data_IF_677317219450
#
_entry.id   IF_677317219450
#
_cell.length_a   1.000
_cell.length_b   1.000
_cell.length_c   1.000
_cell.angle_alpha   90.00
_cell.angle_beta   90.00
_cell.angle_gamma   90.00
#
_symmetry.space_group_name_H-M   'P 1'
#
loop_
_entity.id
_entity.type
_entity.pdbx_description
1 polymer ?
#
# COMPACT_ATOMS: atom_id res chain seq x y z
N UNK A 1 -0.29 -1.03 -38.50
CA UNK A 1 1.34 -1.88 -38.73
C UNK A 1 1.23 -2.78 -37.36
N UNK A 2 1.01 -3.81 -37.45
CA UNK A 2 0.80 -5.07 -36.83
C UNK A 2 2.42 -5.40 -36.29
N UNK A 3 3.09 -5.03 -34.79
CA UNK A 3 4.22 -5.64 -34.65
C UNK A 3 3.93 -6.77 -33.74
N UNK A 4 4.27 -7.60 -34.86
CA UNK A 4 4.65 -9.25 -34.15
C UNK A 4 5.73 -9.39 -33.37
N UNK A 5 5.20 -9.79 -31.93
CA UNK A 5 5.91 -10.15 -30.87
C UNK A 5 6.89 -11.69 -31.54
N UNK A 6 8.15 -12.00 -31.45
CA UNK A 6 8.35 -13.28 -32.08
C UNK A 6 8.15 -14.30 -30.71
N UNK A 7 7.59 -15.37 -31.53
CA UNK A 7 7.68 -16.52 -30.47
C UNK A 7 8.55 -17.03 -29.60
N UNK A 8 8.72 -17.43 -28.67
CA UNK A 8 9.52 -18.46 -28.10
C UNK A 8 10.81 -18.26 -28.12
N UNK A 9 11.33 -17.65 -27.95
CA UNK A 9 12.89 -17.42 -27.05
C UNK A 9 12.96 -18.79 -26.18
N UNK A 10 13.94 -20.37 -26.46
CA UNK A 10 13.93 -20.72 -25.01
C UNK A 10 14.35 -20.18 -23.84
N UNK A 11 14.32 -20.32 -22.97
CA UNK A 11 14.62 -19.46 -21.48
C UNK A 11 15.23 -20.29 -20.98
N UNK A 12 16.65 -19.41 -20.65
CA UNK A 12 18.09 -20.04 -20.66
C UNK A 12 17.96 -19.82 -18.95
N UNK A 13 17.63 -18.97 -18.61
CA UNK A 13 17.59 -18.52 -17.38
C UNK A 13 16.02 -18.22 -16.84
N UNK A 14 15.35 -18.59 -15.40
CA UNK A 14 14.28 -18.29 -15.05
C UNK A 14 14.26 -17.21 -13.87
N UNK A 15 12.90 -16.50 -13.71
CA UNK A 15 13.04 -15.92 -12.21
C UNK A 15 12.05 -15.30 -11.93
N UNK A 16 11.51 -15.36 -10.49
CA UNK A 16 10.74 -14.62 -9.84
C UNK A 16 10.56 -14.15 -8.84
N UNK A 17 9.96 -13.20 -8.69
CA UNK A 17 9.90 -12.30 -7.27
C UNK A 17 8.97 -12.95 -6.29
N UNK A 18 8.91 -12.65 -4.47
CA UNK A 18 8.68 -13.63 -4.02
C UNK A 18 8.53 -11.78 -3.05
N UNK A 19 7.20 -11.46 -2.68
CA UNK A 19 7.50 -10.20 -1.39
C UNK A 19 7.07 -11.25 -0.31
N UNK A 20 7.96 -10.69 0.98
CA UNK A 20 8.08 -11.44 2.35
C UNK A 20 7.33 -10.32 3.08
N UNK A 21 7.12 -10.83 4.25
CA UNK A 21 6.92 -9.92 5.39
C UNK A 21 5.86 -8.83 5.28
N UNK A 22 5.11 -8.10 6.10
CA UNK A 22 3.94 -7.43 5.97
C UNK A 22 4.02 -5.83 4.90
N UNK A 23 3.15 -6.00 4.55
CA UNK A 23 2.47 -4.72 3.48
C UNK A 23 1.97 -3.77 4.11
N UNK A 24 2.54 -3.01 4.47
CA UNK A 24 1.83 -1.61 5.59
C UNK A 24 2.49 -0.14 5.13
N UNK A 25 1.74 0.74 4.92
CA UNK A 25 2.51 1.78 4.56
C UNK A 25 3.00 2.28 5.97
N UNK A 26 4.17 2.11 6.28
CA UNK A 26 5.28 3.07 7.58
C UNK A 26 6.39 2.17 7.56
N UNK A 27 6.07 0.66 7.04
CA UNK A 27 7.16 -0.57 7.33
C UNK A 27 8.37 -0.80 6.08
N UNK A 28 9.49 -1.09 6.54
CA UNK A 28 9.94 -1.60 5.03
C UNK A 28 9.47 -2.51 3.79
N UNK A 29 9.40 -2.95 2.77
CA UNK A 29 9.30 -3.93 2.00
C UNK A 29 10.67 -4.21 1.60
N UNK A 30 10.44 -5.83 1.26
CA UNK A 30 10.72 -6.89 1.24
C UNK A 30 10.63 -7.24 0.32
N UNK A 31 11.38 -7.19 -0.63
CA UNK A 31 11.14 -8.69 -2.01
C UNK A 31 12.54 -8.81 -2.28
N UNK A 32 12.03 -10.90 -2.54
CA UNK A 32 13.23 -11.65 -2.60
C UNK A 32 12.91 -11.75 -4.08
N UNK A 33 13.76 -11.71 -5.07
CA UNK A 33 13.86 -12.04 -6.53
C UNK A 33 15.01 -13.69 -6.11
N UNK A 34 14.41 -14.66 -6.73
CA UNK A 34 14.58 -15.87 -7.14
C UNK A 34 15.43 -16.09 -8.96
N UNK A 35 16.09 -16.62 -8.83
CA UNK A 35 17.16 -16.51 -10.38
C UNK A 35 17.41 -17.76 -10.26
N UNK A 36 17.15 -19.14 -11.18
CA UNK A 36 17.72 -19.86 -11.73
C UNK A 36 18.22 -19.72 -13.06
N UNK A 37 19.38 -20.86 -12.42
CA UNK A 37 20.38 -20.97 -14.29
C UNK A 37 19.57 -22.33 -14.79
N UNK A 38 18.65 -23.01 -16.04
CA UNK A 38 18.35 -23.40 -16.28
C UNK A 38 18.99 -24.72 -17.31
N UNK A 39 20.64 -23.83 -17.60
CA UNK A 39 21.35 -24.88 -18.18
C UNK A 39 22.27 -25.65 -17.26
N UNK A 40 23.32 -27.00 -17.82
CA UNK A 40 24.41 -27.18 -17.23
C UNK A 40 25.21 -26.39 -16.95
N UNK A 41 25.66 -25.28 -17.75
CA UNK A 41 26.87 -24.64 -17.96
C UNK A 41 26.76 -23.34 -16.53
N UNK A 42 27.84 -22.68 -16.24
CA UNK A 42 27.80 -21.76 -15.04
C UNK A 42 28.03 -20.72 -16.25
N UNK A 43 26.96 -19.73 -15.41
CA UNK A 43 26.78 -18.21 -16.38
C UNK A 43 26.89 -17.00 -15.02
N UNK A 44 27.53 -15.72 -16.03
CA UNK A 44 27.76 -14.84 -15.23
C UNK A 44 26.66 -13.89 -15.53
N UNK A 45 25.52 -13.40 -14.59
CA UNK A 45 24.23 -12.63 -15.02
C UNK A 45 24.13 -11.63 -13.89
N UNK A 46 24.06 -10.45 -15.11
CA UNK A 46 24.19 -9.06 -14.57
C UNK A 46 22.66 -8.70 -14.26
N UNK A 47 22.02 -8.48 -13.27
CA UNK A 47 21.03 -7.71 -12.79
C UNK A 47 20.94 -6.46 -12.18
N UNK A 48 20.28 -5.56 -12.87
CA UNK A 48 19.17 -4.55 -12.68
C UNK A 48 17.99 -4.43 -11.93
N UNK A 49 17.87 -4.07 -10.70
CA UNK A 49 16.77 -4.03 -10.45
C UNK A 49 16.11 -2.50 -9.92
N UNK A 50 14.86 -1.77 -10.23
CA UNK A 50 14.66 -1.00 -10.24
C UNK A 50 13.08 -0.75 -9.98
N UNK A 51 12.70 -0.02 -8.82
CA UNK A 51 11.41 -0.07 -8.38
C UNK A 51 10.79 1.30 -8.22
N UNK A 52 9.52 1.23 -8.37
CA UNK A 52 8.95 3.06 -8.59
C UNK A 52 7.89 2.82 -7.86
N UNK A 53 7.02 3.72 -7.26
CA UNK A 53 5.40 4.02 -7.14
C UNK A 53 4.97 4.35 -8.46
N UNK A 54 3.65 3.63 -8.11
CA UNK A 54 2.45 3.14 -9.38
C UNK A 54 1.38 4.12 -9.24
N UNK A 55 0.20 3.88 -9.96
CA UNK A 55 -1.03 4.36 -9.72
C UNK A 55 -1.36 2.63 -10.05
N UNK A 56 -2.76 3.12 -9.65
CA UNK A 56 -3.63 1.27 -10.12
C UNK A 56 -3.26 0.69 -11.42
N UNK A 57 -3.30 1.95 -12.14
CA UNK A 57 -3.10 1.76 -13.99
C UNK A 57 -1.70 1.23 -14.55
N UNK A 58 -1.32 0.72 -13.71
CA UNK A 58 0.55 0.17 -13.43
C UNK A 58 1.30 1.73 -14.14
N UNK A 59 0.63 3.27 -14.02
CA UNK A 59 1.32 4.27 -14.39
C UNK A 59 2.63 4.32 -13.33
N UNK A 60 3.62 4.73 -13.94
CA UNK A 60 5.16 4.91 -13.23
C UNK A 60 4.86 6.42 -12.73
N UNK A 61 5.24 6.27 -11.73
CA UNK A 61 5.55 8.00 -10.80
C UNK A 61 6.63 8.39 -10.55
N UNK A 62 7.43 7.49 -9.60
CA UNK A 62 8.71 8.25 -9.07
C UNK A 62 9.38 6.96 -8.72
N UNK A 63 10.82 6.64 -9.01
CA UNK A 63 11.73 5.68 -9.15
C UNK A 63 11.87 5.96 -7.66
N UNK A 64 12.10 4.82 -7.13
CA UNK A 64 12.43 4.63 -5.42
C UNK A 64 13.89 4.03 -5.21
N UNK A 65 14.02 3.35 -5.88
CA UNK A 65 15.73 2.35 -5.80
C UNK A 65 15.91 1.89 -7.62
N UNK A 66 17.52 2.11 -7.56
CA UNK A 66 17.98 1.47 -8.49
C UNK A 66 19.26 0.89 -8.16
N UNK A 67 19.49 -0.26 -8.15
CA UNK A 67 20.50 -1.43 -7.86
C UNK A 67 20.93 -2.02 -8.97
N UNK A 68 22.36 -2.45 -9.07
CA UNK A 68 23.00 -3.63 -9.85
C UNK A 68 23.85 -4.28 -8.81
N UNK A 69 23.42 -5.70 -9.72
CA UNK A 69 24.29 -6.85 -8.96
C UNK A 69 24.18 -8.01 -10.22
N UNK A 70 25.58 -8.29 -10.16
CA UNK A 70 26.20 -9.86 -10.59
C UNK A 70 26.13 -10.60 -10.13
N UNK A 71 25.63 -11.77 -10.53
CA UNK A 71 25.79 -13.05 -10.00
C UNK A 71 26.37 -14.26 -10.67
N UNK A 72 27.09 -15.00 -10.29
CA UNK A 72 27.36 -16.18 -11.10
C UNK A 72 26.92 -17.82 -10.73
N UNK A 73 25.55 -18.26 -11.22
CA UNK A 73 25.01 -18.82 -11.06
C UNK A 73 25.84 -20.30 -12.10
N UNK A 74 26.36 -21.47 -10.78
CA UNK A 74 26.21 -22.66 -11.17
C UNK A 74 25.31 -23.47 -12.50
N UNK A 75 25.70 -24.72 -12.92
CA UNK A 75 24.72 -25.33 -13.69
C UNK A 75 23.62 -25.96 -12.73
N UNK A 76 22.17 -25.65 -13.41
CA UNK A 76 21.02 -26.00 -12.75
C UNK A 76 20.81 -25.32 -11.14
N UNK A 77 21.74 -24.18 -10.99
CA UNK A 77 21.67 -23.20 -9.78
C UNK A 77 20.67 -22.64 -9.20
N UNK A 78 20.13 -22.25 -8.11
CA UNK A 78 18.95 -21.23 -7.45
C UNK A 78 19.73 -20.44 -7.19
N UNK A 79 19.68 -19.06 -6.92
CA UNK A 79 20.19 -18.18 -5.75
C UNK A 79 18.74 -17.53 -5.87
N UNK A 80 18.90 -16.71 -4.21
CA UNK A 80 17.80 -15.56 -3.67
C UNK A 80 18.73 -14.60 -3.86
N UNK A 81 18.09 -13.30 -4.25
CA UNK A 81 18.64 -11.62 -4.34
C UNK A 81 17.60 -10.76 -3.13
N UNK A 82 17.42 -10.97 -1.97
CA UNK A 82 16.78 -10.21 -1.48
C UNK A 82 17.20 -8.61 -1.48
N UNK A 83 15.83 -7.86 -1.58
CA UNK A 83 15.74 -6.85 -1.41
C UNK A 83 15.26 -6.05 -0.45
N UNK A 84 15.62 -4.72 -0.07
CA UNK A 84 14.67 -3.56 0.80
C UNK A 84 14.60 -2.74 -0.11
N UNK A 85 13.28 -2.05 -0.06
CA UNK A 85 12.72 -0.87 0.02
C UNK A 85 12.34 -0.26 1.25
N UNK A 86 13.11 0.62 1.40
CA UNK A 86 13.35 1.30 3.26
C UNK A 86 12.06 2.47 3.66
N UNK A 87 11.37 2.57 4.57
CA UNK A 87 10.24 3.45 4.41
C UNK A 87 10.32 4.63 3.43
N UNK A 88 12.02 5.28 4.19
CA UNK A 88 12.16 6.58 3.67
C UNK A 88 12.28 6.92 2.38
N UNK A 89 12.83 5.63 1.90
CA UNK A 89 13.09 5.31 0.31
C UNK A 89 11.84 6.06 -0.64
N UNK A 90 10.29 5.68 -0.10
CA UNK A 90 9.03 5.75 -0.91
C UNK A 90 8.06 6.82 0.20
N UNK A 91 8.34 7.53 1.24
CA UNK A 91 7.12 7.80 2.04
C UNK A 91 7.07 9.27 1.58
N UNK A 92 7.53 9.94 0.74
CA UNK A 92 7.07 10.65 0.07
C UNK A 92 6.69 11.26 -1.33
N UNK A 93 6.99 9.88 -1.83
CA UNK A 93 7.14 9.54 -3.42
C UNK A 93 5.84 8.63 -3.49
N UNK A 94 5.10 8.02 -2.38
CA UNK A 94 4.22 6.84 -2.39
C UNK A 94 2.97 7.69 -2.95
N UNK A 95 2.02 6.73 -4.23
CA UNK A 95 0.85 7.34 -4.49
C UNK A 95 -0.71 7.30 -3.57
N UNK A 96 -1.13 7.74 -3.43
CA UNK A 96 -2.69 7.50 -2.79
C UNK A 96 -3.26 5.74 -2.85
N UNK A 97 -2.35 5.52 -3.83
CA UNK A 97 -2.86 4.12 -4.49
C UNK A 97 -2.08 2.76 -3.47
N UNK A 98 -1.12 3.45 -3.07
CA UNK A 98 -0.02 3.04 -2.43
C UNK A 98 0.79 1.60 -2.71
N UNK A 99 0.68 1.56 -4.43
CA UNK A 99 1.28 0.65 -5.25
C UNK A 99 2.56 1.17 -5.31
N UNK A 100 3.64 -0.09 -5.23
CA UNK A 100 5.17 0.12 -5.67
C UNK A 100 5.36 -1.34 -6.78
N UNK A 101 5.74 -1.31 -7.93
CA UNK A 101 6.24 -1.81 -9.08
C UNK A 101 7.63 -2.24 -8.89
N UNK A 102 8.08 -3.56 -8.96
CA UNK A 102 9.74 -3.87 -8.94
C UNK A 102 9.95 -4.34 -10.04
N UNK A 103 10.94 -3.92 -10.52
CA UNK A 103 11.32 -4.62 -12.11
C UNK A 103 12.99 -5.45 -12.22
N UNK A 104 13.18 -6.88 -12.42
CA UNK A 104 14.19 -6.81 -12.58
C UNK A 104 14.70 -7.50 -14.27
N UNK A 105 15.65 -6.43 -14.83
CA UNK A 105 16.47 -6.94 -16.34
C UNK A 105 17.88 -7.58 -15.56
N UNK A 106 17.43 -8.69 -15.87
CA UNK A 106 18.54 -9.81 -15.91
C UNK A 106 19.02 -9.96 -17.46
N UNK A 107 20.49 -10.04 -17.67
CA UNK A 107 21.06 -10.35 -18.35
C UNK A 107 22.69 -11.07 -18.64
N UNK A 108 22.79 -11.99 -19.68
CA UNK A 108 24.01 -12.69 -19.31
C UNK A 108 24.58 -11.95 -21.08
N UNK A 109 25.19 -11.36 -20.99
CA UNK A 109 26.39 -10.46 -21.85
C UNK A 109 26.97 -11.84 -23.28
N UNK A 110 27.68 -12.58 -22.28
CA UNK A 110 28.28 -14.01 -22.87
C UNK A 110 27.45 -14.86 -23.41
N UNK A 111 26.28 -15.23 -22.96
CA UNK A 111 24.78 -15.90 -24.01
C UNK A 111 23.69 -15.24 -24.70
N UNK A 112 24.26 -14.03 -24.67
CA UNK A 112 22.71 -12.59 -24.71
C UNK A 112 21.86 -13.33 -24.87
N UNK A 113 21.58 -13.50 -23.61
CA UNK A 113 19.89 -13.78 -23.00
C UNK A 113 19.84 -12.78 -22.31
N UNK A 114 18.48 -12.41 -22.16
CA UNK A 114 17.51 -11.62 -21.14
C UNK A 114 16.54 -12.11 -20.30
N UNK A 115 16.35 -11.78 -19.13
CA UNK A 115 15.09 -11.95 -18.83
C UNK A 115 14.42 -11.04 -18.07
N UNK A 116 13.42 -10.16 -18.24
CA UNK A 116 12.74 -9.33 -16.94
C UNK A 116 11.77 -9.95 -16.29
N UNK A 117 11.36 -9.13 -14.93
CA UNK A 117 10.63 -10.34 -14.11
C UNK A 117 9.94 -9.34 -13.34
N UNK A 118 8.86 -9.05 -13.23
CA UNK A 118 8.45 -7.46 -12.62
C UNK A 118 7.03 -8.35 -11.63
N UNK A 119 7.11 -7.53 -10.42
CA UNK A 119 5.82 -7.56 -9.11
C UNK A 119 5.32 -6.33 -9.30
N UNK A 120 3.98 -6.30 -8.66
CA UNK A 120 3.64 -5.26 -8.23
C UNK A 120 3.18 -5.16 -6.67
N UNK A 121 3.74 -4.55 -5.76
CA UNK A 121 3.19 -4.92 -4.55
C UNK A 121 2.04 -3.58 -4.11
N UNK A 122 0.80 -3.78 -3.11
CA UNK A 122 0.51 -3.23 -2.97
C UNK A 122 0.27 -3.22 -1.33
N UNK A 123 0.42 -1.48 -0.60
CA UNK A 123 0.47 -1.30 0.90
C UNK A 123 -0.48 -1.23 1.48
N UNK A 124 -0.82 -1.57 2.34
CA UNK A 124 -1.96 -1.52 3.14
C UNK A 124 -2.02 -0.05 4.46
N UNK A 125 -2.80 0.83 4.12
CA UNK A 125 -2.85 1.87 5.13
C UNK A 125 -3.40 0.80 6.62
N UNK A 126 -2.47 1.73 8.33
CA UNK A 126 -3.35 1.52 8.78
C UNK A 126 -4.64 1.87 9.16
N UNK A 127 -5.24 1.42 10.20
CA UNK A 127 -6.88 1.15 10.39
C UNK A 127 -7.27 2.12 11.54
N UNK A 128 -8.89 3.02 11.43
CA UNK A 128 -8.39 3.68 12.66
C UNK A 128 -10.15 3.12 12.76
N UNK A 129 -10.13 3.10 14.50
CA UNK A 129 -11.80 2.63 14.95
C UNK A 129 -12.62 3.29 15.22
N UNK A 130 -13.98 3.53 14.72
CA UNK A 130 -15.48 4.07 15.05
C UNK A 130 -15.69 3.77 16.54
N UNK A 131 -16.09 4.24 17.29
CA UNK A 131 -16.83 3.72 18.21
C UNK A 131 -17.88 5.12 18.94
N UNK A 132 -19.24 4.70 19.06
CA UNK A 132 -20.44 5.25 19.21
C UNK A 132 -20.49 5.76 21.14
N UNK A 133 -20.93 6.62 21.36
CA UNK A 133 -20.58 7.28 22.64
C UNK A 133 -22.29 6.95 22.98
N UNK A 134 -22.29 5.99 23.73
CA UNK A 134 -24.15 5.97 24.78
C UNK A 134 -24.78 5.30 23.61
N UNK A 135 -25.76 5.81 23.56
CA UNK A 135 -26.63 4.91 22.29
C UNK A 135 -27.65 6.11 21.21
N UNK A 136 -27.57 5.78 20.08
CA UNK A 136 -28.34 6.28 18.63
C UNK A 136 -29.88 6.06 19.31
N UNK A 137 -30.49 7.53 19.13
CA UNK A 137 -31.99 7.83 19.57
C UNK A 137 -32.12 8.72 18.14
N UNK A 138 -33.34 8.35 17.56
CA UNK A 138 -33.51 9.50 16.68
C UNK A 138 -34.07 10.70 16.56
N UNK A 139 -33.66 11.61 15.83
CA UNK A 139 -33.88 12.89 16.40
C UNK A 139 -33.10 13.96 17.88
N UNK A 140 -32.21 12.63 17.92
CA UNK A 140 -31.04 13.56 19.26
C UNK A 140 -30.26 12.99 19.26
N UNK A 141 -29.26 14.48 19.50
CA UNK A 141 -28.12 14.49 19.61
C UNK A 141 -27.22 12.81 19.80
N UNK A 142 -26.07 12.82 18.95
CA UNK A 142 -25.37 11.10 19.08
C UNK A 142 -24.27 11.70 19.06
N UNK A 143 -22.93 11.28 19.48
CA UNK A 143 -21.87 11.24 19.41
C UNK A 143 -20.97 10.07 18.72
N UNK A 144 -19.41 9.63 17.24
CA UNK A 144 -19.20 8.63 17.82
C UNK A 144 -17.45 9.48 18.01
N UNK A 145 -16.86 8.64 17.86
CA UNK A 145 -15.44 9.04 18.37
C UNK A 145 -14.64 8.36 17.20
N UNK A 146 -13.68 9.15 16.53
CA UNK A 146 -12.67 8.54 15.44
C UNK A 146 -11.45 8.26 16.27
N UNK A 147 -11.13 7.07 16.39
CA UNK A 147 -9.74 6.48 17.44
C UNK A 147 -8.47 6.00 15.98
N UNK A 148 -7.92 7.04 16.05
CA UNK A 148 -6.39 6.61 14.99
C UNK A 148 -5.03 6.71 15.93
N UNK A 149 -4.51 5.59 15.64
CA UNK A 149 -3.00 5.49 16.07
C UNK A 149 -1.66 5.39 15.08
N UNK A 150 -1.39 6.22 15.41
CA UNK A 150 0.00 6.86 14.18
C UNK A 150 1.08 5.51 14.57
N UNK A 151 0.79 5.01 13.39
CA UNK A 151 2.22 3.53 13.00
C UNK A 151 2.94 4.14 13.41
N UNK A 152 3.65 5.40 12.89
CA UNK A 152 5.14 5.89 11.80
C UNK A 152 6.09 6.45 13.23
N UNK A 153 7.31 6.69 13.47
CA UNK A 153 7.94 7.02 13.98
C UNK A 153 7.98 8.87 13.72
N UNK A 154 7.38 9.58 12.87
CA UNK A 154 7.17 11.17 13.01
C UNK A 154 5.85 11.33 12.91
N UNK A 155 5.66 12.81 13.24
CA UNK A 155 4.51 13.33 13.34
C UNK A 155 3.69 13.50 12.29
N UNK A 156 2.23 13.02 12.65
CA UNK A 156 1.48 13.55 11.78
C UNK A 156 0.49 14.40 12.32
N UNK A 157 0.35 15.49 10.51
CA UNK A 157 -0.01 16.63 10.16
C UNK A 157 -1.47 16.80 9.27
N UNK A 158 -2.00 17.93 9.79
CA UNK A 158 -3.01 18.27 8.52
C UNK A 158 -4.34 17.21 8.02
N UNK A 159 -4.53 16.34 10.12
CA UNK A 159 -5.33 15.44 9.73
C UNK A 159 -7.47 16.08 9.41
N UNK A 160 -7.50 15.11 8.57
CA UNK A 160 -9.06 15.69 7.78
C UNK A 160 -9.93 14.34 8.12
N UNK A 161 -10.98 14.64 9.04
CA UNK A 161 -11.56 12.99 8.97
C UNK A 161 -13.25 13.68 8.44
N UNK A 162 -13.70 13.01 6.95
CA UNK A 162 -15.24 13.22 6.48
C UNK A 162 -15.61 12.05 7.52
N UNK A 163 -17.02 12.69 7.40
CA UNK A 163 -17.90 11.48 7.73
C UNK A 163 -19.41 11.39 7.63
N UNK A 164 -19.79 10.46 7.11
CA UNK A 164 -21.30 10.59 6.30
C UNK A 164 -22.03 9.09 6.49
N UNK A 165 -23.37 9.20 6.43
CA UNK A 165 -24.07 7.93 7.12
C UNK A 165 -25.48 8.07 6.59
N UNK A 166 -26.19 7.44 5.85
CA UNK A 166 -27.58 7.84 5.12
C UNK A 166 -28.84 7.61 6.82
N UNK A 167 -29.87 8.45 6.40
CA UNK A 167 -30.28 8.41 7.67
C UNK A 167 -29.65 8.74 9.06
N UNK A 168 -28.32 9.12 9.25
CA UNK A 168 -27.54 9.43 10.18
C UNK A 168 -27.22 11.01 9.77
N UNK A 169 -26.84 11.60 8.97
CA UNK A 169 -26.04 12.54 8.56
C UNK A 169 -26.88 13.37 7.26
N UNK A 170 -27.21 14.48 7.54
CA UNK A 170 -27.78 14.88 6.03
C UNK A 170 -26.46 15.55 5.25
N UNK A 171 -25.67 16.23 5.61
CA UNK A 171 -24.82 16.40 4.64
C UNK A 171 -23.42 16.02 5.47
N UNK A 172 -22.55 15.46 4.60
CA UNK A 172 -21.14 15.15 4.99
C UNK A 172 -20.57 16.00 6.06
N UNK A 173 -19.54 15.58 7.11
CA UNK A 173 -19.34 16.58 7.90
C UNK A 173 -17.88 16.69 7.94
N UNK A 174 -16.86 17.46 7.94
CA UNK A 174 -15.51 17.60 7.62
C UNK A 174 -15.11 18.05 8.48
N UNK A 175 -13.98 17.45 9.66
CA UNK A 175 -13.31 18.29 10.83
C UNK A 175 -12.12 17.98 10.34
N UNK A 176 -11.29 19.10 10.94
CA UNK A 176 -10.44 19.27 11.09
C UNK A 176 -9.45 18.57 12.49
N UNK A 177 -8.94 17.19 12.38
CA UNK A 177 -8.39 16.76 13.21
C UNK A 177 -7.23 17.05 13.89
N UNK A 178 -6.66 18.06 13.48
CA UNK A 178 -4.98 18.41 13.72
C UNK A 178 -4.14 17.47 13.67
N UNK A 179 -2.38 17.34 14.64
CA UNK A 179 -1.63 16.74 14.31
C UNK A 179 -2.24 15.77 15.27
N UNK A 180 -0.75 14.17 15.44
CA UNK A 180 -0.67 13.57 16.46
C UNK A 180 0.65 13.00 16.48
N UNK A 181 0.86 13.16 17.55
CA UNK A 181 2.83 13.04 17.36
C UNK A 181 3.18 11.10 17.09
N UNK A 182 4.64 11.19 16.87
CA UNK A 182 4.98 9.38 16.73
C UNK A 182 4.33 8.82 17.98
N UNK A 183 4.33 7.60 17.21
CA UNK A 183 3.63 6.45 18.11
C UNK A 183 2.46 7.25 18.70
N UNK A 184 1.54 7.80 18.91
CA UNK A 184 0.84 8.13 19.70
C UNK A 184 -0.49 8.34 19.04
N UNK A 185 -1.20 8.29 19.60
CA UNK A 185 -3.29 8.14 18.91
C UNK A 185 -3.95 9.30 19.54
N UNK A 186 -4.83 9.73 18.75
CA UNK A 186 -5.54 10.92 18.56
C UNK A 186 -7.34 10.69 18.49
N UNK A 187 -7.94 10.94 19.29
CA UNK A 187 -9.75 10.66 18.98
C UNK A 187 -9.98 12.14 18.67
N UNK A 188 -11.33 11.88 17.55
CA UNK A 188 -11.76 12.80 17.16
C UNK A 188 -12.85 12.54 17.48
N UNK A 189 -13.92 13.84 18.23
CA UNK A 189 -15.24 13.18 18.21
C UNK A 189 -16.34 14.05 17.28
N UNK A 190 -17.22 13.11 16.77
CA UNK A 190 -17.81 14.02 15.31
C UNK A 190 -19.40 13.57 16.30
N UNK A 191 -20.47 14.78 16.47
CA UNK A 191 -21.55 14.66 16.81
C UNK A 191 -22.41 14.82 15.54
N UNK A 192 -23.75 14.01 15.55
CA UNK A 192 -24.78 14.31 14.45
C UNK A 192 -26.27 14.11 14.99
N UNK A 193 -26.83 14.72 14.13
CA UNK A 193 -28.48 13.72 14.80
C UNK A 193 -29.17 13.35 13.75
N UNK A 194 -29.26 12.03 14.12
CA UNK A 194 -30.17 10.72 13.19
C UNK A 194 -31.10 11.31 13.12
N UNK A 195 -32.05 11.02 11.89
CA UNK A 195 -33.12 11.14 11.12
C UNK A 195 -34.20 9.93 10.52
N UNK A 196 -33.39 9.05 10.74
CA UNK A 196 -34.27 7.48 10.52
C UNK A 196 -33.85 6.41 11.57
N UNK A 197 -34.83 5.64 11.53
CA UNK A 197 -34.38 4.61 12.57
C UNK A 197 -34.17 3.57 11.98
N UNK A 198 -33.50 2.36 12.78
CA UNK A 198 -32.88 0.96 12.49
C UNK A 198 -31.55 0.99 12.28
N UNK A 199 -31.25 -0.38 11.35
CA UNK A 199 -29.46 -0.42 11.10
C UNK A 199 -29.14 0.69 10.23
N UNK A 200 -28.40 1.10 10.47
CA UNK A 200 -27.89 2.39 9.99
C UNK A 200 -25.83 2.26 9.65
N UNK A 201 -25.33 2.60 9.12
CA UNK A 201 -23.69 2.90 8.93
C UNK A 201 -23.52 4.35 8.82
N UNK A 202 -22.49 4.55 9.71
CA UNK A 202 -21.54 5.49 10.09
C UNK A 202 -20.41 5.34 8.96
N UNK A 203 -20.15 6.12 7.87
CA UNK A 203 -18.91 5.95 7.43
C UNK A 203 -18.31 7.20 7.45
N UNK A 204 -16.74 6.72 7.62
CA UNK A 204 -15.42 7.47 7.47
C UNK A 204 -14.17 7.54 7.01
N UNK A 205 -13.89 9.09 6.10
CA UNK A 205 -12.56 8.75 5.60
C UNK A 205 -11.66 9.84 6.52
N UNK A 206 -10.24 8.81 6.43
CA UNK A 206 -9.39 9.65 7.42
C UNK A 206 -8.18 9.83 6.29
N UNK A 207 -8.04 11.34 6.45
CA UNK A 207 -6.73 11.66 5.90
C UNK A 207 -5.24 12.39 6.55
N UNK A 208 -4.14 12.25 6.22
CA UNK A 208 -3.24 13.54 6.71
C UNK A 208 -2.25 13.77 6.01
N UNK A 209 -1.21 14.38 6.20
CA UNK A 209 0.09 14.44 5.65
C UNK A 209 0.78 13.16 4.74
N UNK A 210 0.43 11.69 5.82
CA UNK A 210 1.53 10.89 5.18
C UNK A 210 0.77 9.75 5.22
N UNK A 211 -0.91 9.62 4.99
CA UNK A 211 -2.00 8.45 4.99
C UNK A 211 -2.62 9.13 4.06
N UNK A 212 -3.54 8.95 2.88
CA UNK A 212 -4.52 9.08 2.02
C UNK A 212 -5.59 8.46 1.65
N UNK A 213 -6.69 8.47 2.40
CA UNK A 213 -7.80 8.10 1.64
C UNK A 213 -7.98 6.97 2.82
N UNK A 214 -7.80 6.33 4.35
CA UNK A 214 -8.12 5.69 4.99
C UNK A 214 -9.69 5.46 5.37
N UNK A 215 -10.05 4.02 4.61
CA UNK A 215 -11.51 4.34 4.83
C UNK A 215 -12.19 3.41 6.50
N UNK A 216 -13.19 3.63 7.18
CA UNK A 216 -13.61 3.15 8.09
C UNK A 216 -15.14 3.11 8.10
N UNK A 217 -16.23 2.22 8.58
CA UNK A 217 -17.18 2.16 9.15
C UNK A 217 -17.81 1.68 10.44
N UNK A 218 -18.69 2.06 10.72
CA UNK A 218 -19.18 1.80 12.17
C UNK A 218 -21.11 1.27 12.24
N UNK A 219 -21.79 -0.18 11.91
CA UNK A 219 -22.44 -0.27 12.17
C UNK A 219 -23.75 0.54 13.44
N UNK A 220 -24.69 1.06 13.23
CA UNK A 220 -25.28 1.54 14.61
C UNK A 220 -26.44 0.93 14.59
N UNK A 221 -27.19 0.94 15.50
CA UNK A 221 -28.66 0.63 15.57
C UNK A 221 -29.34 1.99 16.14
N UNK A 222 -30.11 2.74 15.38
CA UNK A 222 -30.79 4.01 15.90
C UNK A 222 -32.25 3.49 16.72
N UNK A 223 -32.61 3.80 17.52
CA UNK A 223 -33.56 3.19 18.40
C UNK A 223 -34.38 4.87 18.35
N UNK A 224 -35.93 4.00 18.31
CA UNK A 224 -36.80 4.95 18.42
C UNK A 224 -36.81 5.48 19.68
N UNK A 225 -37.71 6.83 19.74
CA UNK A 225 -37.89 7.60 21.05
C UNK A 225 -38.51 6.92 21.95
#
# INVERSE_FOLDING_TARGET
MSSSFPLSTATYISGAFKVTGERVVGKDVTVTLTITNLTCNSKSIKVNITAFSILYTNKEMHQLLNETRTLCLKGKEEKEVPLTIKYEQYEDLLTADNMIEVHAVCSSEKTNEKLVVETNIALENPKFEIQLVGKAIINKSTTVQIIFKNPLNKDLTDIVVIVEGSGLIKEPITIQGGSVEAKDSITIPVTFTPYKEGEKYVLADFTCNKFKNIKGHLQINVQAE
#
